data_IF_202022624210
#
_entry.id   IF_202022624210
#
_cell.length_a   1.000
_cell.length_b   1.000
_cell.length_c   1.000
_cell.angle_alpha   90.00
_cell.angle_beta   90.00
_cell.angle_gamma   90.00
#
_symmetry.space_group_name_H-M   'P 1'
#
loop_
_entity.id
_entity.type
_entity.pdbx_description
1 polymer ?
#
# COMPACT_ATOMS: atom_id res chain seq x y z
N UNK A 1 -37.73 -10.35 35.27
CA UNK A 1 -36.82 -11.41 35.01
C UNK A 1 -36.24 -10.92 33.49
N UNK A 2 -37.41 -10.78 32.34
CA UNK A 2 -36.91 -10.91 31.08
C UNK A 2 -36.62 -9.83 30.66
N UNK A 3 -36.05 -8.48 31.08
CA UNK A 3 -35.47 -7.38 30.60
C UNK A 3 -33.97 -7.92 30.73
N UNK A 4 -33.16 -8.25 31.21
CA UNK A 4 -31.71 -8.67 32.33
C UNK A 4 -31.68 -9.79 30.72
N UNK A 5 -32.56 -11.52 30.90
CA UNK A 5 -32.59 -12.16 29.65
C UNK A 5 -32.47 -11.75 28.72
N UNK A 6 -33.11 -10.44 28.11
CA UNK A 6 -33.14 -9.94 26.57
C UNK A 6 -32.11 -9.09 26.65
N UNK A 7 -31.47 -8.75 27.30
CA UNK A 7 -30.08 -7.73 27.35
C UNK A 7 -28.74 -8.89 27.09
N UNK A 8 -28.89 -9.99 28.02
CA UNK A 8 -28.08 -11.30 27.82
C UNK A 8 -28.19 -11.67 26.49
N UNK A 9 -29.11 -11.96 25.53
CA UNK A 9 -29.33 -12.43 24.49
C UNK A 9 -28.41 -11.39 23.07
N UNK A 10 -28.78 -9.89 23.22
CA UNK A 10 -29.12 -8.95 22.76
C UNK A 10 -27.37 -9.03 22.59
N UNK A 11 -26.83 -8.96 24.04
CA UNK A 11 -24.81 -9.07 24.03
C UNK A 11 -24.37 -10.22 23.33
N UNK A 12 -24.90 -11.42 23.46
CA UNK A 12 -24.36 -12.74 22.85
C UNK A 12 -24.53 -12.53 21.26
N UNK A 13 -25.65 -12.33 20.80
CA UNK A 13 -26.25 -12.08 18.99
C UNK A 13 -24.83 -10.98 19.05
N UNK A 14 -24.70 -9.54 19.41
CA UNK A 14 -24.03 -8.82 18.81
C UNK A 14 -21.99 -9.43 19.08
N UNK A 15 -21.65 -9.95 19.69
CA UNK A 15 -20.38 -10.85 19.54
C UNK A 15 -20.01 -11.79 19.18
N UNK A 16 -21.43 -12.92 18.30
CA UNK A 16 -21.84 -13.83 17.46
C UNK A 16 -21.71 -12.94 15.75
N UNK A 17 -22.30 -11.78 15.55
CA UNK A 17 -22.60 -11.83 14.61
C UNK A 17 -21.29 -10.03 14.00
N UNK A 18 -20.17 -10.46 14.82
CA UNK A 18 -19.06 -10.23 14.40
C UNK A 18 -18.70 -9.95 13.05
N UNK A 19 -18.27 -10.08 11.97
CA UNK A 19 -18.26 -9.62 10.78
C UNK A 19 -16.49 -8.59 10.74
N UNK A 20 -16.15 -10.24 10.51
CA UNK A 20 -14.59 -9.71 10.22
C UNK A 20 -14.56 -9.22 8.70
N UNK A 21 -14.43 -7.73 8.47
CA UNK A 21 -14.21 -7.45 6.86
C UNK A 21 -12.24 -7.77 6.35
N UNK A 22 -12.19 -8.43 6.18
CA UNK A 22 -10.57 -9.04 5.43
C UNK A 22 -10.85 -8.51 3.98
N UNK A 23 -9.50 -8.26 3.49
CA UNK A 23 -9.20 -8.42 2.15
C UNK A 23 -8.04 -8.27 1.77
N UNK A 24 -7.68 -8.61 0.68
CA UNK A 24 -5.70 -8.49 -0.17
C UNK A 24 -6.26 -7.22 -1.05
N UNK A 25 -5.29 -6.36 -1.13
CA UNK A 25 -4.71 -5.80 -1.72
C UNK A 25 -3.50 -6.39 -2.43
N UNK A 26 -4.03 -6.40 -4.22
CA UNK A 26 -2.30 -7.01 -4.81
C UNK A 26 -1.81 -5.63 -5.97
N UNK A 27 -0.44 -5.70 -6.03
CA UNK A 27 -0.06 -4.70 -7.11
C UNK A 27 0.83 -5.29 -8.44
N UNK A 28 0.64 -5.63 -9.26
CA UNK A 28 1.47 -6.35 -10.27
C UNK A 28 1.77 -5.12 -11.53
N UNK A 29 3.37 -5.02 -10.65
CA UNK A 29 4.15 -4.52 -11.82
C UNK A 29 4.29 -4.89 -13.02
N UNK A 30 4.21 -4.48 -14.38
CA UNK A 30 4.14 -4.72 -15.90
C UNK A 30 5.25 -4.31 -16.45
N UNK A 31 5.43 -3.04 -16.17
CA UNK A 31 6.41 -3.01 -17.43
C UNK A 31 7.46 -1.25 -16.86
N UNK A 32 8.30 -0.98 -16.81
CA UNK A 32 9.00 0.19 -16.04
C UNK A 32 9.98 0.48 -17.52
N UNK A 33 9.96 1.82 -18.05
CA UNK A 33 11.46 1.76 -19.42
C UNK A 33 11.88 2.74 -18.57
N UNK A 34 13.14 3.27 -18.89
CA UNK A 34 14.01 4.16 -18.75
C UNK A 34 14.86 4.38 -19.60
N UNK A 35 14.71 4.83 -20.92
CA UNK A 35 15.09 4.28 -21.91
C UNK A 35 16.77 5.27 -21.59
N UNK A 36 16.81 6.11 -20.82
CA UNK A 36 18.35 6.88 -20.80
C UNK A 36 19.01 6.80 -20.03
N UNK A 37 18.20 5.78 -18.87
CA UNK A 37 19.07 5.15 -17.85
C UNK A 37 19.37 6.37 -16.51
N UNK A 38 18.84 7.50 -16.98
CA UNK A 38 19.01 9.08 -16.19
C UNK A 38 17.87 8.77 -14.78
N UNK A 39 18.65 9.54 -13.42
CA UNK A 39 17.65 9.48 -12.85
C UNK A 39 16.97 11.02 -12.87
N UNK A 40 15.91 11.22 -11.53
CA UNK A 40 14.80 12.35 -11.79
C UNK A 40 15.72 13.31 -11.62
N UNK A 41 17.21 13.59 -11.31
CA UNK A 41 17.88 14.97 -11.24
C UNK A 41 18.68 15.04 -13.02
N UNK A 42 18.94 14.19 -13.52
CA UNK A 42 19.27 13.81 -14.69
C UNK A 42 20.80 13.28 -14.45
N UNK A 43 21.37 13.16 -13.30
CA UNK A 43 22.74 12.29 -13.39
C UNK A 43 22.35 10.49 -13.67
N UNK A 44 23.52 10.17 -14.36
CA UNK A 44 23.50 8.84 -14.26
C UNK A 44 23.35 8.11 -13.06
N UNK A 45 22.88 6.51 -13.19
CA UNK A 45 22.82 5.65 -11.38
C UNK A 45 24.46 5.43 -11.11
N UNK A 46 24.69 5.59 -10.15
CA UNK A 46 26.20 5.23 -9.44
C UNK A 46 27.14 6.00 -10.32
N UNK A 47 27.11 7.52 -10.47
CA UNK A 47 27.63 8.23 -10.76
C UNK A 47 28.92 7.60 -11.84
N UNK A 48 28.35 6.90 -12.60
CA UNK A 48 29.43 6.04 -13.95
C UNK A 48 29.44 7.45 -15.07
N UNK A 49 30.94 7.20 -15.39
CA UNK A 49 31.11 8.19 -16.96
C UNK A 49 30.43 7.85 -17.83
N UNK A 50 29.53 8.53 -18.41
CA UNK A 50 28.68 8.80 -19.66
C UNK A 50 27.98 7.54 -20.01
N UNK A 51 27.67 8.32 -21.06
CA UNK A 51 26.49 6.83 -21.94
C UNK A 51 27.48 5.49 -22.23
N UNK A 52 25.97 4.70 -22.53
CA UNK A 52 25.12 4.60 -21.78
C UNK A 52 24.59 3.99 -20.33
N UNK A 53 24.26 4.83 -19.58
CA UNK A 53 23.82 4.92 -18.75
C UNK A 53 22.77 3.82 -18.20
N UNK A 54 22.77 2.10 -17.19
CA UNK A 54 22.33 1.50 -16.88
C UNK A 54 22.24 1.54 -15.40
N UNK A 55 20.91 1.24 -15.12
CA UNK A 55 20.16 1.23 -13.73
C UNK A 55 19.65 -0.07 -13.15
N UNK A 56 20.43 -0.38 -11.72
CA UNK A 56 19.79 -1.41 -11.17
C UNK A 56 18.53 -0.99 -10.16
N UNK A 57 17.44 -1.18 -11.18
CA UNK A 57 16.15 -0.40 -10.43
C UNK A 57 15.14 -1.57 -9.67
N UNK A 58 14.93 -0.99 -8.31
CA UNK A 58 14.57 -1.84 -7.24
C UNK A 58 12.44 -0.91 -7.10
N UNK A 59 12.20 -1.10 -6.58
CA UNK A 59 10.65 -0.64 -6.28
C UNK A 59 10.46 -0.95 -4.73
N UNK A 60 9.79 0.36 -4.07
CA UNK A 60 9.59 0.32 -2.48
C UNK A 60 8.38 0.86 -2.65
N UNK A 61 6.99 0.06 -2.50
CA UNK A 61 5.60 0.10 -1.97
C UNK A 61 5.41 0.64 -1.13
N UNK A 62 4.39 1.49 -0.77
CA UNK A 62 3.65 2.31 0.59
C UNK A 62 2.19 2.02 0.03
N UNK A 63 1.66 1.66 1.57
CA UNK A 63 0.07 1.64 1.28
C UNK A 63 -0.41 2.34 2.51
N UNK A 64 -1.01 3.90 2.30
CA UNK A 64 -1.74 4.70 3.51
C UNK A 64 -2.92 4.59 3.18
N UNK A 65 -3.63 5.31 4.29
CA UNK A 65 -5.05 6.18 4.31
C UNK A 65 -5.18 6.71 3.19
N UNK A 66 -6.47 7.39 3.11
CA UNK A 66 -7.06 8.52 1.95
C UNK A 66 -6.46 9.92 3.11
N UNK A 67 -5.61 10.56 2.16
CA UNK A 67 -5.76 11.90 2.36
C UNK A 67 -6.19 13.09 1.49
N UNK A 68 -6.71 14.05 1.55
CA UNK A 68 -6.90 15.17 0.52
C UNK A 68 -5.85 16.03 -0.20
N UNK A 69 -4.39 15.57 0.65
CA UNK A 69 -3.14 16.13 0.42
C UNK A 69 -2.09 15.02 0.31
N UNK A 70 -1.91 14.45 -0.57
CA UNK A 70 -0.62 13.33 -0.08
C UNK A 70 0.64 13.74 -0.27
N UNK A 71 1.20 13.12 1.41
CA UNK A 71 2.69 13.20 1.35
C UNK A 71 3.34 11.90 0.78
N UNK A 72 4.52 12.36 0.77
CA UNK A 72 6.00 11.48 -0.08
C UNK A 72 6.54 10.13 1.30
N UNK A 73 6.10 10.51 2.57
CA UNK A 73 6.83 9.95 3.68
C UNK A 73 6.26 8.20 3.57
#
# INVERSE_FOLDING_TARGET
MGRRSALALAVVSALLCQVWSSGVFELKLQEFVNKKGLLGNRNCCRGGSGPPCACRTFFRVCLKHYQASVSPE
#
